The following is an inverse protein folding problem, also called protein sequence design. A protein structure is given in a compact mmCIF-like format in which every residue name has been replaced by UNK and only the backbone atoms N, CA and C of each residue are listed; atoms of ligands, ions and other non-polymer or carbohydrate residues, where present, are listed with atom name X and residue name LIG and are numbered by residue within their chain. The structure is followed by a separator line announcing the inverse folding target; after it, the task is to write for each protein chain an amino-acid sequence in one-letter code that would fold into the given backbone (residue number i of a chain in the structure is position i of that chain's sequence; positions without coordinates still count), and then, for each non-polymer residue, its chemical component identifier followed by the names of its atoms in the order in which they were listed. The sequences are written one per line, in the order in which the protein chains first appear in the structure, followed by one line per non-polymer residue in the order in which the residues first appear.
data_IF_288319731405
#
_entry.id   IF_288319731405
#
_cell.length_a   1.000
_cell.length_b   1.000
_cell.length_c   1.000
_cell.angle_alpha   90.00
_cell.angle_beta   90.00
_cell.angle_gamma   90.00
#
_symmetry.space_group_name_H-M   'P 1'
#
loop_
_entity.id
_entity.type
_entity.pdbx_description
1 polymer ?
#
# COMPACT_ATOMS: atom_id res chain seq x y z
N UNK A 1 4.58 0.09 -7.34
CA UNK A 1 4.91 0.08 -5.90
C UNK A 1 3.98 1.09 -5.19
N UNK A 2 3.51 1.02 -3.97
CA UNK A 2 2.28 1.80 -3.52
C UNK A 2 2.77 3.40 -3.13
N UNK A 3 4.26 3.19 -2.60
CA UNK A 3 4.71 4.64 -2.13
C UNK A 3 6.34 4.45 -1.76
N UNK A 4 6.95 5.24 -1.58
CA UNK A 4 8.33 5.60 -1.42
C UNK A 4 8.65 5.44 -0.36
N UNK A 5 8.57 4.57 0.80
CA UNK A 5 8.92 4.85 2.35
C UNK A 5 10.32 3.31 1.85
N UNK A 6 11.24 3.70 2.87
CA UNK A 6 12.28 2.86 2.86
C UNK A 6 11.67 1.38 2.74
N UNK A 7 10.83 1.01 3.53
CA UNK A 7 9.92 -0.49 3.54
C UNK A 7 9.66 -0.93 2.67
N UNK A 8 8.66 -0.12 1.50
CA UNK A 8 8.25 -0.24 0.19
C UNK A 8 8.94 0.09 -0.74
N UNK A 9 10.19 0.79 -0.93
CA UNK A 9 10.80 1.11 -1.96
C UNK A 9 12.05 0.72 -1.88
N UNK A 10 13.06 0.08 -0.83
CA UNK A 10 14.26 0.07 -0.24
C UNK A 10 14.87 -1.09 -1.26
N UNK A 11 14.39 -1.81 -1.99
CA UNK A 11 15.08 -3.24 -2.53
C UNK A 11 14.62 -3.35 -3.58
N UNK A 12 14.70 -2.19 -4.46
CA UNK A 12 14.01 -2.46 -6.05
C UNK A 12 14.87 -3.09 -7.06
N UNK A 13 16.30 -3.04 -6.45
CA UNK A 13 17.74 -3.66 -7.09
C UNK A 13 17.76 -5.20 -7.09
N UNK A 14 17.39 -5.44 -6.26
CA UNK A 14 17.00 -7.20 -6.21
C UNK A 14 15.98 -7.82 -7.29
N UNK A 15 15.50 -6.96 -7.85
CA UNK A 15 14.31 -7.37 -9.43
C UNK A 15 15.32 -6.54 -10.77
N UNK A 16 16.25 -7.41 -10.89
CA UNK A 16 17.09 -6.85 -12.46
C UNK A 16 16.12 -6.59 -13.74
N UNK A 17 15.09 -7.62 -13.78
CA UNK A 17 14.38 -7.61 -14.53
C UNK A 17 12.47 -7.15 -14.63
N UNK A 18 12.48 -6.74 -13.51
CA UNK A 18 11.24 -6.26 -13.26
C UNK A 18 10.76 -4.23 -13.87
N UNK A 19 9.72 -4.09 -14.03
CA UNK A 19 9.03 -2.80 -14.10
C UNK A 19 8.39 -2.54 -12.95
N UNK A 20 9.06 -1.24 -12.85
CA UNK A 20 8.26 -0.85 -11.74
C UNK A 20 7.42 0.32 -12.04
N UNK A 21 5.96 0.06 -11.21
CA UNK A 21 4.43 1.55 -11.43
C UNK A 21 4.14 1.78 -10.12
N UNK A 22 5.11 3.39 -10.18
CA UNK A 22 4.56 4.35 -9.18
C UNK A 22 4.13 5.51 -9.95
N UNK A 23 3.44 6.44 -8.64
CA UNK A 23 2.79 7.94 -9.17
C UNK A 23 3.87 8.78 -9.12
N UNK A 24 3.84 9.49 -10.10
CA UNK A 24 4.33 10.25 -10.79
C UNK A 24 4.79 11.14 -9.71
N UNK A 25 3.63 11.85 -8.96
CA UNK A 25 3.67 12.59 -8.05
C UNK A 25 4.36 12.46 -6.42
N UNK A 26 4.66 10.93 -6.67
CA UNK A 26 5.29 10.28 -5.67
C UNK A 26 6.82 10.70 -5.73
N UNK A 27 7.42 10.46 -6.91
CA UNK A 27 8.89 10.86 -7.29
C UNK A 27 9.06 12.24 -7.19
N UNK A 28 8.44 12.75 -7.79
CA UNK A 28 8.34 14.40 -8.05
C UNK A 28 8.63 15.09 -6.46
N UNK A 29 7.81 14.75 -5.50
CA UNK A 29 7.36 15.47 -4.07
C UNK A 29 8.33 14.95 -3.10
N UNK A 30 9.23 13.70 -3.41
CA UNK A 30 10.10 13.83 -2.71
C UNK A 30 11.20 14.22 -2.84
N UNK A 31 11.32 14.33 -3.86
CA UNK A 31 12.53 15.23 -4.42
C UNK A 31 12.47 16.76 -4.04
N UNK A 32 11.06 17.38 -4.18
CA UNK A 32 10.74 18.51 -3.71
C UNK A 32 11.05 18.30 -2.15
N UNK A 33 10.27 17.60 -1.23
CA UNK A 33 10.43 17.38 0.23
C UNK A 33 12.38 17.25 0.39
N UNK A 34 12.92 16.69 -0.27
CA UNK A 34 13.91 16.93 0.10
C UNK A 34 15.00 17.81 -0.26
N UNK A 35 14.64 19.31 -0.99
CA UNK A 35 14.78 20.56 -1.42
C UNK A 35 14.64 21.39 -0.11
N UNK A 36 13.86 20.93 1.00
CA UNK A 36 13.30 22.24 1.59
C UNK A 36 14.53 22.24 2.45
N UNK A 37 14.01 23.56 4.21
CA UNK A 37 15.53 23.85 4.93
C UNK A 37 15.27 22.32 6.09
N UNK A 38 16.61 22.87 6.22
CA UNK A 38 16.30 21.61 7.16
C UNK A 38 15.63 21.73 8.36
N UNK A 39 14.96 22.44 8.99
CA UNK A 39 14.22 22.63 10.06
C UNK A 39 12.95 21.70 9.55
N UNK A 40 12.82 21.41 8.62
CA UNK A 40 11.92 20.82 7.72
C UNK A 40 11.82 19.38 7.67
N UNK A 41 12.90 19.02 7.56
CA UNK A 41 13.44 17.61 7.49
C UNK A 41 12.27 16.79 8.43
N UNK A 42 11.74 16.71 9.07
CA UNK A 42 10.68 15.43 9.66
C UNK A 42 9.87 15.22 8.31
N UNK A 43 9.54 15.90 7.25
CA UNK A 43 8.97 15.16 6.31
C UNK A 43 9.64 13.98 5.65
N UNK A 44 10.98 14.13 5.68
CA UNK A 44 11.70 13.14 4.90
C UNK A 44 11.56 11.74 5.57
N UNK A 45 11.70 11.83 7.12
CA UNK A 45 11.87 10.44 8.43
C UNK A 45 11.59 9.35 7.69
N UNK A 46 10.89 9.28 6.88
CA UNK A 46 9.96 7.73 6.24
C UNK A 46 10.52 7.26 4.98
N UNK A 47 11.94 8.19 4.50
CA UNK A 47 11.92 8.16 3.01
C UNK A 47 13.68 7.68 3.34
N UNK A 48 14.33 6.98 2.73
CA UNK A 48 15.62 6.85 2.27
C UNK A 48 15.85 8.17 1.10
N UNK A 49 16.68 8.96 0.89
CA UNK A 49 17.09 9.97 -0.47
C UNK A 49 17.78 8.83 -0.92
N UNK A 50 18.43 7.84 -0.68
CA UNK A 50 19.12 6.60 -1.75
C UNK A 50 17.86 6.22 -2.84
N UNK A 51 16.96 6.06 -1.94
CA UNK A 51 15.28 5.11 -2.71
C UNK A 51 15.24 6.17 -3.95
N UNK A 52 15.37 7.52 -3.62
CA UNK A 52 14.63 8.10 -4.72
C UNK A 52 15.56 8.22 -5.91
N UNK A 53 16.90 8.87 -5.65
CA UNK A 53 17.84 8.64 -6.36
C UNK A 53 17.79 7.13 -7.22
N UNK A 54 17.78 5.97 -6.41
CA UNK A 54 17.78 4.97 -7.12
C UNK A 54 16.16 4.65 -7.94
N UNK A 55 15.01 5.35 -7.45
CA UNK A 55 14.10 5.37 -8.44
C UNK A 55 13.63 6.14 -9.77
N UNK A 56 14.85 7.44 -9.89
CA UNK A 56 15.10 8.21 -11.40
C UNK A 56 16.16 7.26 -11.89
N UNK A 57 17.21 6.46 -11.26
CA UNK A 57 17.79 5.46 -11.96
C UNK A 57 17.36 4.29 -13.22
N UNK A 58 16.15 3.93 -11.95
CA UNK A 58 15.56 2.64 -12.99
C UNK A 58 14.69 3.69 -13.91
N UNK A 59 14.20 4.62 -14.06
CA UNK A 59 13.85 5.90 -15.40
C UNK A 59 14.94 5.58 -16.47
N UNK A 60 16.17 6.03 -16.21
CA UNK A 60 17.06 6.07 -16.99
C UNK A 60 17.28 4.54 -17.68
N UNK A 61 16.83 3.69 -16.92
CA UNK A 61 17.06 1.97 -17.51
C UNK A 61 15.93 1.62 -18.40
N UNK A 62 15.11 2.19 -18.15
CA UNK A 62 13.74 2.41 -19.26
C UNK A 62 12.81 1.34 -18.03
N UNK A 63 12.69 1.13 -16.95
CA UNK A 63 12.31 0.16 -15.58
C UNK A 63 11.64 0.94 -14.43
N UNK A 64 11.49 1.94 -15.15
CA UNK A 64 10.21 3.02 -14.23
C UNK A 64 8.84 3.58 -15.39
N UNK A 65 8.21 3.00 -14.72
CA UNK A 65 6.19 3.89 -15.64
C UNK A 65 5.83 4.50 -14.24
N UNK A 66 5.81 5.90 -14.69
CA UNK A 66 5.04 6.56 -13.98
C UNK A 66 3.62 6.66 -14.02
N UNK A 67 2.91 6.79 -13.25
CA UNK A 67 1.59 7.20 -13.50
C UNK A 67 1.03 8.59 -13.07
N UNK A 68 0.14 9.05 -13.47
CA UNK A 68 -1.30 10.21 -13.57
C UNK A 68 -2.21 9.63 -12.88
N UNK A 69 -2.79 9.22 -11.71
CA UNK A 69 -3.56 9.02 -11.27
C UNK A 69 -3.78 7.57 -11.73
N UNK A 70 -5.61 7.30 -11.50
CA UNK A 70 -5.74 5.39 -11.44
C UNK A 70 -5.64 4.94 -13.27
N UNK A 71 -5.23 3.75 -12.85
CA UNK A 71 -4.61 2.72 -14.40
C UNK A 71 -5.50 1.37 -13.80
N UNK A 72 -6.25 1.25 -14.86
CA UNK A 72 -7.15 -0.53 -14.81
C UNK A 72 -6.30 -0.84 -15.55
N UNK A 73 -6.40 -2.23 -15.54
CA UNK A 73 -5.52 -3.34 -16.08
C UNK A 73 -3.68 -2.94 -16.14
N UNK A 74 -2.99 -2.58 -15.36
CA UNK A 74 -1.93 -2.36 -15.21
C UNK A 74 -1.41 -4.05 -15.58
N UNK A 75 -1.72 -4.90 -15.02
CA UNK A 75 -1.95 -6.05 -15.15
C UNK A 75 -3.03 -6.80 -15.50
N UNK A 76 -3.28 -7.67 -16.26
CA UNK A 76 -4.95 -8.49 -16.64
C UNK A 76 -5.74 -8.34 -14.84
N UNK A 77 -6.49 -8.07 -14.55
CA UNK A 77 -7.66 -7.62 -13.69
C UNK A 77 -6.53 -7.14 -12.27
N UNK A 78 -5.39 -6.43 -12.74
CA UNK A 78 -4.90 -5.67 -11.18
C UNK A 78 -5.35 -3.98 -11.84
N UNK A 79 -5.71 -3.57 -11.02
CA UNK A 79 -5.63 -1.98 -11.13
C UNK A 79 -4.65 -1.27 -10.44
N UNK A 80 -4.63 0.16 -10.54
CA UNK A 80 -3.85 0.69 -9.35
C UNK A 80 -4.57 2.10 -9.23
N UNK A 81 -4.60 3.00 -7.87
CA UNK A 81 -6.27 3.39 -7.50
C UNK A 81 -5.18 4.94 -6.58
N UNK A 82 -5.13 6.09 -6.78
CA UNK A 82 -4.13 6.96 -6.61
C UNK A 82 -4.54 7.31 -5.12
N UNK A 83 -4.41 7.83 -4.12
CA UNK A 83 -4.33 8.10 -2.81
C UNK A 83 -3.41 9.52 -2.79
N UNK A 84 -3.68 10.67 -3.52
CA UNK A 84 -2.82 11.62 -3.55
C UNK A 84 -3.03 12.34 -2.27
N UNK A 85 -2.05 12.93 -1.44
CA UNK A 85 -1.85 14.04 -0.05
C UNK A 85 -2.42 12.86 0.66
N UNK A 86 -2.01 11.92 0.81
CA UNK A 86 -2.83 11.07 2.02
C UNK A 86 -1.60 10.29 2.99
N UNK A 87 -1.26 9.82 3.08
CA UNK A 87 -0.19 8.90 3.59
C UNK A 87 0.96 9.47 3.28
N UNK A 88 1.33 9.22 1.89
CA UNK A 88 2.63 10.02 1.23
C UNK A 88 2.00 11.19 0.02
N UNK A 89 2.86 11.88 -0.62
CA UNK A 89 2.37 12.83 -1.54
C UNK A 89 1.25 11.99 -2.88
N UNK A 90 1.95 10.55 -3.07
CA UNK A 90 2.10 9.99 -4.45
C UNK A 90 1.08 8.56 -3.96
N UNK A 91 0.89 8.62 -2.85
CA UNK A 91 0.60 6.86 -2.48
C UNK A 91 -0.53 6.25 -3.36
N UNK A 92 -0.56 4.95 -3.47
CA UNK A 92 -1.32 4.06 -3.93
C UNK A 92 -2.11 3.14 -3.60
N UNK A 93 -3.35 2.35 -3.70
CA UNK A 93 -3.56 1.16 -3.27
C UNK A 93 -3.88 0.30 -4.50
N UNK A 94 -3.85 -0.87 -4.31
CA UNK A 94 -3.76 -2.05 -5.69
C UNK A 94 -5.05 -2.91 -5.34
N UNK A 95 -5.79 -2.70 -6.38
CA UNK A 95 -7.22 -3.73 -6.32
C UNK A 95 -7.22 -4.34 -7.40
N UNK A 96 -7.63 -6.25 -6.83
CA UNK A 96 -7.07 -7.56 -7.44
C UNK A 96 -8.62 -8.21 -7.59
N UNK A 97 -8.66 -7.95 -9.02
CA UNK A 97 -10.50 -8.73 -9.43
C UNK A 97 -10.01 -9.99 -9.63
N UNK A 98 -10.75 -11.23 -8.48
CA UNK A 98 -10.60 -12.18 -9.01
C UNK A 98 -12.00 -13.31 -9.26
N UNK A 99 -12.54 -12.12 -10.34
CA UNK A 99 -14.25 -12.57 -10.88
C UNK A 99 -15.13 -11.18 -10.05
N UNK A 100 -16.43 -11.14 -10.65
CA UNK A 100 -17.44 -10.17 -10.45
C UNK A 100 -17.46 -9.77 -8.62
N UNK A 101 -17.07 -10.77 -8.28
CA UNK A 101 -17.94 -10.95 -6.58
C UNK A 101 -16.74 -11.26 -5.56
N UNK A 102 -15.90 -11.12 -6.25
CA UNK A 102 -14.02 -11.84 -5.33
C UNK A 102 -12.84 -10.16 -5.68
N UNK A 103 -13.40 -9.44 -5.25
CA UNK A 103 -12.49 -8.27 -5.30
C UNK A 103 -11.83 -7.91 -4.20
N UNK A 104 -10.33 -7.97 -4.05
CA UNK A 104 -9.72 -8.01 -2.79
C UNK A 104 -8.46 -7.01 -3.39
N UNK A 105 -8.45 -6.05 -2.03
CA UNK A 105 -7.60 -4.91 -2.26
C UNK A 105 -6.14 -4.82 -1.02
N UNK A 106 -4.87 -4.72 -1.73
CA UNK A 106 -3.71 -4.28 -1.54
C UNK A 106 -4.01 -2.94 -0.97
N UNK A 107 -3.64 -2.56 0.77
CA UNK A 107 -4.47 -1.17 0.85
C UNK A 107 -2.40 -0.47 1.09
N UNK A 108 -1.49 -0.81 0.60
CA UNK A 108 -0.12 -0.19 1.03
C UNK A 108 -0.47 0.17 2.69
N UNK A 109 -0.17 1.45 2.69
CA UNK A 109 -0.09 2.12 3.84
C UNK A 109 -1.44 3.02 4.42
N UNK A 110 -2.41 3.00 3.47
CA UNK A 110 -3.59 3.53 3.73
C UNK A 110 -3.82 3.10 5.37
N UNK A 111 -3.79 1.92 5.32
CA UNK A 111 -4.85 0.94 6.65
C UNK A 111 -3.20 -0.20 6.94
N UNK A 112 -2.52 0.38 7.96
CA UNK A 112 -1.47 -0.30 9.12
C UNK A 112 -2.56 -1.89 8.86
N UNK A 113 -3.60 -1.48 9.72
CA UNK A 113 -3.85 -2.70 10.61
C UNK A 113 -5.36 -3.11 10.34
N UNK A 114 -5.89 -4.00 11.27
CA UNK A 114 -7.45 -3.79 10.66
C UNK A 114 -8.16 -2.94 11.46
N UNK A 115 -7.98 -3.28 12.83
CA UNK A 115 -8.03 -1.66 13.51
C UNK A 115 -8.32 0.06 12.73
N UNK A 116 -7.45 -0.02 11.99
CA UNK A 116 -7.48 1.28 10.82
C UNK A 116 -9.06 1.44 10.54
N UNK A 117 -9.63 0.26 10.07
CA UNK A 117 -10.99 -0.05 9.50
C UNK A 117 -11.99 -0.50 10.51
N UNK A 118 -11.38 -1.28 11.47
CA UNK A 118 -12.73 -1.41 12.79
C UNK A 118 -12.36 -1.21 14.13
N UNK A 119 -11.85 0.51 14.40
CA UNK A 119 -11.60 0.98 15.27
C UNK A 119 -12.60 1.38 16.04
N UNK A 120 -12.59 1.75 17.40
CA UNK A 120 -13.53 1.68 18.60
C UNK A 120 -14.56 2.93 17.65
N UNK A 121 -15.72 3.15 17.81
CA UNK A 121 -16.81 4.29 17.44
C UNK A 121 -16.80 5.04 18.81
N UNK A 122 -16.20 4.75 20.26
CA UNK A 122 -17.12 5.12 20.99
C UNK A 122 -16.77 6.48 21.22
N UNK A 123 -15.83 7.59 20.93
CA UNK A 123 -15.46 8.76 21.22
C UNK A 123 -16.70 9.35 20.22
N UNK A 124 -17.59 8.94 19.46
CA UNK A 124 -18.37 9.47 18.16
C UNK A 124 -20.06 8.72 18.77
N UNK A 125 -20.06 7.72 19.80
CA UNK A 125 -21.39 7.23 20.06
C UNK A 125 -21.93 6.22 18.32
N UNK A 126 -20.45 5.39 18.22
CA UNK A 126 -20.93 4.59 17.12
C UNK A 126 -20.05 3.28 17.13
N UNK A 127 -20.61 1.84 16.70
CA UNK A 127 -19.65 0.52 17.21
C UNK A 127 -18.18 0.82 16.65
N UNK A 128 -17.93 1.30 15.25
CA UNK A 128 -16.74 0.87 15.01
C UNK A 128 -16.66 2.20 14.04
N UNK A 129 -15.78 2.58 13.38
CA UNK A 129 -14.91 3.68 12.91
C UNK A 129 -13.61 3.69 11.91
N UNK A 130 -13.57 4.53 10.93
CA UNK A 130 -12.39 4.37 10.25
C UNK A 130 -10.98 4.96 11.33
N UNK A 131 -10.42 4.50 11.51
CA UNK A 131 -8.95 5.28 12.72
C UNK A 131 -7.81 5.30 11.55
N UNK A 132 -7.33 6.55 10.69
CA UNK A 132 -6.52 6.67 10.28
C UNK A 132 -5.01 6.63 10.72
N UNK A 133 -4.02 6.46 9.76
CA UNK A 133 -2.67 5.85 10.06
C UNK A 133 -2.41 7.22 10.93
N UNK A 134 -1.74 6.93 12.06
CA UNK A 134 -0.69 8.42 12.56
C UNK A 134 0.74 8.64 11.64
N UNK A 135 1.24 7.87 11.08
CA UNK A 135 2.53 8.23 10.86
C UNK A 135 2.01 9.02 9.34
N UNK A 136 2.00 10.25 8.77
CA UNK A 136 1.18 10.72 7.50
C UNK A 136 2.12 12.08 6.88
N UNK A 137 2.55 12.29 5.84
CA UNK A 137 2.39 13.57 5.42
C UNK A 137 1.84 14.58 4.99
N UNK A 138 0.74 13.70 4.09
CA UNK A 138 -0.50 14.31 3.66
C UNK A 138 -2.09 14.48 4.75
N UNK A 139 -2.95 14.23 4.37
CA UNK A 139 -4.38 14.43 5.05
C UNK A 139 -5.10 13.31 5.80
N UNK A 140 -5.14 13.54 7.11
CA UNK A 140 -5.71 11.92 7.62
C UNK A 140 -7.35 12.22 6.70
N UNK A 141 -7.77 13.49 6.63
CA UNK A 141 -9.18 13.20 5.66
C UNK A 141 -9.11 12.45 4.77
N UNK A 142 -7.91 12.49 3.80
CA UNK A 142 -7.32 11.72 2.65
C UNK A 142 -7.28 10.39 3.22
N UNK A 143 -6.71 10.22 4.43
CA UNK A 143 -6.55 8.46 4.58
C UNK A 143 -8.08 7.68 4.83
N UNK A 144 -8.83 8.71 5.55
CA UNK A 144 -10.69 7.96 5.79
C UNK A 144 -10.82 8.18 4.64
N UNK A 145 -11.18 8.74 3.40
CA UNK A 145 -11.58 8.61 2.53
C UNK A 145 -11.60 7.72 1.59
N UNK A 146 -10.21 7.74 1.70
CA UNK A 146 -9.03 6.60 0.82
C UNK A 146 -9.73 4.96 1.33
N UNK A 147 -9.86 4.89 2.57
CA UNK A 147 -10.37 4.22 3.44
C UNK A 147 -11.87 3.45 2.53
N UNK A 148 -12.40 4.40 3.06
CA UNK A 148 -14.35 4.22 2.55
C UNK A 148 -14.47 4.02 0.81
N UNK A 149 -13.27 4.58 0.23
CA UNK A 149 -13.29 4.29 -1.43
C UNK A 149 -12.72 2.59 -1.68
N UNK A 150 -11.84 2.37 -0.67
CA UNK A 150 -10.93 0.91 -0.75
C UNK A 150 -12.42 0.05 -0.18
N UNK A 151 -13.24 0.08 1.01
CA UNK A 151 -14.29 -0.75 1.38
C UNK A 151 -15.51 -0.64 0.51
N UNK A 152 -15.98 0.09 -0.37
CA UNK A 152 -16.75 0.45 -1.20
C UNK A 152 -16.39 -0.43 -2.39
N UNK A 153 -15.39 -1.35 -2.58
CA UNK A 153 -14.78 -2.01 -3.45
C UNK A 153 -14.48 -3.30 -3.40
N UNK A 154 -15.24 -3.70 -2.27
CA UNK A 154 -14.90 -4.83 -1.43
C UNK A 154 -16.85 -4.92 -0.50
N UNK A 155 -17.33 -4.27 -1.21
CA UNK A 155 -19.19 -4.26 -0.48
C UNK A 155 -18.79 -4.63 1.21
N UNK A 156 -17.64 -3.95 1.96
CA UNK A 156 -17.44 -3.52 3.07
C UNK A 156 -17.33 -4.70 3.80
N UNK A 157 -17.01 -5.63 2.86
CA UNK A 157 -16.11 -6.68 3.60
C UNK A 157 -14.43 -6.55 4.09
N UNK A 158 -14.52 -6.03 5.20
CA UNK A 158 -13.16 -5.36 5.82
C UNK A 158 -12.35 -6.59 6.05
N UNK A 159 -12.25 -8.26 5.78
CA UNK A 159 -11.83 -8.95 5.56
C UNK A 159 -10.98 -9.32 4.06
N UNK A 160 -11.71 -8.31 3.02
CA UNK A 160 -10.57 -8.29 1.76
C UNK A 160 -9.85 -7.18 1.52
N UNK A 161 -9.60 -6.01 2.53
CA UNK A 161 -8.64 -4.74 2.59
C UNK A 161 -8.18 -5.39 3.20
N UNK A 162 -6.50 -5.73 2.76
CA UNK A 162 -5.47 -6.42 3.38
C UNK A 162 -4.06 -4.90 3.36
N UNK A 163 -4.29 -5.29 5.16
CA UNK A 163 -3.34 -4.13 5.15
C UNK A 163 -2.05 -4.30 5.15
N UNK A 164 -0.94 -3.94 5.65
CA UNK A 164 0.63 -4.23 5.49
C UNK A 164 1.12 -4.47 6.30
N UNK A 165 1.01 -3.90 7.26
CA UNK A 165 1.99 -4.22 8.51
C UNK A 165 1.12 -4.71 9.91
N UNK A 166 0.45 -5.33 9.28
CA UNK A 166 -0.22 -6.32 10.33
C UNK A 166 -0.12 -7.88 10.54
N UNK A 167 0.68 -7.68 11.45
CA UNK A 167 0.57 -9.20 12.27
C UNK A 167 -0.34 -10.47 12.68
N UNK A 168 -1.21 -9.93 12.80
CA UNK A 168 -2.63 -10.65 12.94
C UNK A 168 -3.32 -11.16 11.81
N UNK A 169 -2.72 -10.91 10.52
CA UNK A 169 -3.09 -11.55 9.09
C UNK A 169 -3.17 -13.10 9.46
N UNK A 170 -2.04 -14.40 10.30
CA UNK A 170 -2.40 -15.37 10.32
C UNK A 170 -3.49 -15.39 11.12
N UNK A 171 -4.27 -15.09 12.16
CA UNK A 171 -5.31 -15.17 12.71
C UNK A 171 -6.94 -14.78 11.93
N UNK A 172 -6.75 -14.30 10.85
CA UNK A 172 -7.81 -14.13 9.97
C UNK A 172 -7.44 -15.06 8.25
N UNK A 173 -6.04 -15.66 8.43
CA UNK A 173 -5.71 -16.50 7.12
C UNK A 173 -4.90 -17.76 7.54
N UNK A 174 -5.29 -18.84 6.77
CA UNK A 174 -4.31 -20.13 6.91
C UNK A 174 -2.85 -19.03 6.59
N UNK A 175 -2.02 -19.95 7.67
CA UNK A 175 -0.70 -19.57 7.68
C UNK A 175 -0.01 -20.94 8.15
N UNK A 176 1.66 -20.63 7.84
CA UNK A 176 2.75 -21.59 8.78
C UNK A 176 3.90 -20.61 8.79
N UNK A 177 4.67 -21.15 9.23
CA UNK A 177 5.96 -20.51 9.78
C UNK A 177 7.06 -21.78 8.74
N UNK A 178 8.01 -21.25 8.09
CA UNK A 178 9.36 -21.85 7.78
C UNK A 178 10.49 -22.35 8.45
N UNK A 179 10.91 -22.87 7.79
CA UNK A 179 12.22 -23.50 8.45
C UNK A 179 13.49 -22.36 8.79
N UNK A 180 13.22 -21.17 8.44
CA UNK A 180 13.74 -19.90 8.39
C UNK A 180 13.53 -18.93 9.49
N UNK A 181 12.19 -19.58 10.12
CA UNK A 181 11.62 -18.63 11.11
C UNK A 181 9.90 -17.75 10.46
N UNK A 182 10.44 -17.30 9.10
CA UNK A 182 9.57 -16.77 8.70
C UNK A 182 8.01 -17.05 8.29
N UNK A 183 7.02 -16.19 8.38
CA UNK A 183 5.54 -16.26 8.36
C UNK A 183 5.30 -16.53 7.02
N UNK A 184 4.38 -17.34 6.39
CA UNK A 184 3.90 -17.14 5.15
C UNK A 184 2.16 -17.49 5.42
N UNK A 185 1.88 -16.60 5.25
CA UNK A 185 0.23 -15.97 5.17
C UNK A 185 -0.55 -16.15 3.72
N UNK A 186 -1.53 -17.31 3.47
CA UNK A 186 -2.36 -17.57 2.46
C UNK A 186 -3.72 -16.57 2.24
N UNK A 187 -3.24 -15.22 1.72
CA UNK A 187 -5.04 -14.20 1.66
C UNK A 187 -5.95 -15.11 0.92
N UNK A 188 -5.58 -16.03 -0.43
CA UNK A 188 -6.55 -16.28 -1.56
C UNK A 188 -6.52 -17.49 -2.16
N UNK A 189 -6.33 -18.40 -2.36
CA UNK A 189 -5.95 -19.30 -3.16
C UNK A 189 -6.87 -19.96 -4.22
N UNK A 190 -6.33 -19.97 -5.83
CA UNK A 190 -7.57 -19.98 -7.01
C UNK A 190 -8.00 -21.48 -6.65
N UNK A 191 -8.94 -21.83 -7.19
CA UNK A 191 -9.63 -23.16 -7.29
C UNK A 191 -8.23 -24.20 -8.43
N UNK A 192 -8.14 -25.40 -7.69
CA UNK A 192 -7.43 -26.20 -7.41
C UNK A 192 -5.77 -26.24 -7.98
N UNK A 193 -5.11 -24.85 -7.56
CA UNK A 193 -4.29 -24.87 -6.97
C UNK A 193 -3.43 -25.42 -5.76
N UNK A 194 -1.98 -25.52 -5.40
CA UNK A 194 -1.99 -26.23 -4.27
C UNK A 194 -1.35 -25.30 -3.10
N UNK A 195 -2.21 -25.47 -2.69
CA UNK A 195 -1.89 -24.50 -0.55
C UNK A 195 -0.50 -24.64 -0.44
N UNK A 196 -0.21 -23.84 -0.24
CA UNK A 196 1.99 -23.44 0.59
C UNK A 196 1.77 -23.54 2.27
N UNK A 197 0.28 -23.32 2.35
CA UNK A 197 0.81 -22.79 4.23
C UNK A 197 -0.16 -24.62 4.92
N UNK A 198 -0.19 -25.85 3.88
CA UNK A 198 -0.80 -26.58 4.25
C UNK A 198 0.25 -27.61 4.61
#
# INVERSE_FOLDING_TARGET
ITHAHFDHFGNVEDFPKATFYIQEKEIAKWVWAMSLPDRMRWMNVAVDPGDIVRGVDLARQKRLVTLDGARQDVLPNVDLNPAFDSHTYGSMWVTVRNGKEDTWVLAGDLVYVFDNIEGSGAAVDIETLYVPVGLAVGSQTNLVLATEEMMKQVNYEARRVIPIHEERLKDRFPSRITKDGLRITEICLADGEKSRVQ
#
